data_IF_734446335387
#
_entry.id   IF_734446335387
#
_cell.length_a   1.000
_cell.length_b   1.000
_cell.length_c   1.000
_cell.angle_alpha   90.00
_cell.angle_beta   90.00
_cell.angle_gamma   90.00
#
_symmetry.space_group_name_H-M   'P 1'
#
loop_
_entity.id
_entity.type
_entity.pdbx_description
1 polymer ?
#
# COMPACT_ATOMS: atom_id res chain seq x y z
N UNK A 1 6.63 -12.05 0.83
CA UNK A 1 6.41 -11.41 -0.55
C UNK A 1 4.65 -11.95 -0.41
N UNK A 2 3.41 -11.48 -1.12
CA UNK A 2 2.32 -12.14 -0.98
C UNK A 2 2.58 -11.75 -2.39
N UNK A 3 1.96 -12.63 -3.25
CA UNK A 3 1.53 -12.84 -4.45
C UNK A 3 0.29 -13.92 -4.97
N UNK A 4 0.19 -13.73 -6.64
CA UNK A 4 -0.07 -14.77 -6.90
C UNK A 4 0.68 -15.84 -7.75
N UNK A 5 0.61 -17.39 -7.79
CA UNK A 5 1.28 -18.37 -8.21
C UNK A 5 0.97 -18.13 -9.95
N UNK A 6 1.36 -17.83 -10.83
CA UNK A 6 1.44 -17.91 -12.37
C UNK A 6 1.28 -18.93 -13.14
N UNK A 7 2.49 -19.46 -12.39
CA UNK A 7 3.24 -20.62 -12.73
C UNK A 7 4.27 -21.09 -12.67
N UNK A 8 5.16 -22.33 -13.56
CA UNK A 8 6.72 -22.40 -13.02
C UNK A 8 7.35 -23.50 -13.65
N UNK A 9 8.68 -23.41 -13.78
CA UNK A 9 9.44 -24.35 -14.69
C UNK A 9 10.30 -25.10 -13.86
N UNK A 10 10.64 -26.53 -14.18
CA UNK A 10 10.12 -26.63 -15.58
C UNK A 10 8.76 -27.71 -15.07
N UNK A 11 8.64 -28.13 -13.91
CA UNK A 11 7.44 -28.31 -13.39
C UNK A 11 6.68 -28.00 -12.10
N UNK A 12 5.37 -28.90 -11.54
CA UNK A 12 5.19 -27.68 -10.28
C UNK A 12 5.90 -29.16 -8.98
N UNK A 13 6.09 -30.12 -9.62
CA UNK A 13 6.52 -30.87 -8.08
C UNK A 13 7.98 -30.69 -7.71
N UNK A 14 8.86 -30.03 -9.69
CA UNK A 14 9.65 -29.68 -9.06
C UNK A 14 10.49 -28.24 -9.49
N UNK A 15 10.02 -27.57 -9.07
CA UNK A 15 10.08 -25.56 -9.28
C UNK A 15 11.29 -25.11 -9.37
N UNK A 16 12.06 -25.20 -10.07
CA UNK A 16 13.15 -24.17 -10.59
C UNK A 16 13.00 -22.58 -10.16
N UNK A 17 11.94 -22.27 -11.03
CA UNK A 17 11.90 -21.30 -11.59
C UNK A 17 10.06 -21.16 -11.17
N UNK A 18 9.43 -20.12 -10.73
CA UNK A 18 8.23 -19.48 -10.18
C UNK A 18 7.65 -18.06 -11.24
N UNK A 19 6.50 -18.06 -11.62
CA UNK A 19 6.02 -16.86 -12.74
C UNK A 19 5.23 -16.38 -11.35
N UNK A 20 5.08 -15.32 -10.95
CA UNK A 20 4.23 -14.93 -10.09
C UNK A 20 3.47 -13.58 -10.56
N UNK A 21 2.14 -12.74 -10.25
CA UNK A 21 1.38 -11.84 -10.73
C UNK A 21 2.12 -10.94 -11.55
N UNK A 22 1.77 -10.05 -12.49
CA UNK A 22 2.44 -9.70 -13.24
C UNK A 22 3.96 -10.20 -14.16
N UNK A 23 3.69 -11.71 -14.10
CA UNK A 23 4.79 -12.10 -15.22
C UNK A 23 6.13 -12.35 -14.67
N UNK A 24 6.42 -11.77 -13.30
CA UNK A 24 7.44 -11.83 -12.84
C UNK A 24 8.17 -13.38 -12.60
N UNK A 25 9.09 -13.40 -12.73
CA UNK A 25 10.00 -14.77 -12.73
C UNK A 25 10.85 -14.84 -11.39
N UNK A 26 10.76 -15.70 -10.75
CA UNK A 26 11.51 -15.80 -9.19
C UNK A 26 12.35 -16.79 -8.94
N UNK A 27 13.76 -17.35 -9.14
CA UNK A 27 14.47 -18.25 -8.87
C UNK A 27 13.93 -19.35 -7.54
N UNK A 28 14.00 -20.24 -7.22
CA UNK A 28 13.50 -20.93 -6.25
C UNK A 28 14.82 -21.81 -5.78
N UNK A 29 15.17 -21.86 -4.71
CA UNK A 29 16.09 -22.40 -3.71
C UNK A 29 15.88 -24.24 -3.91
N UNK A 30 16.57 -25.05 -3.81
CA UNK A 30 16.19 -26.43 -4.09
C UNK A 30 15.03 -26.84 -2.60
N UNK A 31 15.72 -25.84 -1.75
CA UNK A 31 14.64 -25.96 -0.01
C UNK A 31 13.56 -25.79 -0.06
N UNK A 32 12.80 -25.04 -1.00
CA UNK A 32 12.01 -23.86 -1.10
C UNK A 32 10.67 -25.31 -2.05
N UNK A 33 10.99 -26.11 -3.04
CA UNK A 33 11.21 -26.86 -4.07
C UNK A 33 9.86 -27.48 -3.09
N UNK A 34 9.80 -28.45 -2.12
CA UNK A 34 9.15 -29.20 -1.66
C UNK A 34 7.71 -28.19 -0.85
N UNK A 35 7.95 -27.05 -0.55
CA UNK A 35 6.80 -26.06 -0.01
C UNK A 35 6.19 -25.80 -1.48
N UNK A 36 6.46 -25.49 -2.51
CA UNK A 36 5.62 -24.88 -3.50
C UNK A 36 5.41 -26.04 -4.54
N UNK A 37 5.76 -27.10 -4.39
CA UNK A 37 5.61 -28.39 -5.19
C UNK A 37 3.52 -28.71 -3.99
N UNK A 38 3.24 -28.44 -3.28
CA UNK A 38 2.21 -28.57 -2.38
C UNK A 38 1.17 -27.60 -2.94
N UNK A 39 1.35 -26.43 -3.56
CA UNK A 39 0.69 -25.46 -4.06
C UNK A 39 0.44 -25.09 -5.73
N UNK A 40 -0.67 -25.12 -6.03
CA UNK A 40 -1.18 -25.30 -7.08
C UNK A 40 -0.77 -23.05 -8.14
N UNK A 41 -0.74 -23.58 -9.74
CA UNK A 41 -0.73 -22.17 -9.64
C UNK A 41 -2.32 -21.42 -9.94
N UNK A 42 -2.42 -20.13 -9.91
CA UNK A 42 -4.10 -19.77 -9.82
C UNK A 42 -4.46 -19.56 -8.33
N UNK A 43 -3.25 -20.11 -6.99
CA UNK A 43 -3.67 -19.70 -5.57
C UNK A 43 -2.35 -18.61 -5.38
N UNK A 44 -3.37 -17.55 -3.89
CA UNK A 44 -2.48 -17.14 -3.53
C UNK A 44 -1.58 -17.48 -2.72
N UNK A 45 -0.25 -16.95 -2.61
CA UNK A 45 0.41 -17.35 -1.98
C UNK A 45 1.54 -16.16 -1.20
N UNK A 46 2.33 -16.56 -0.22
CA UNK A 46 3.16 -15.66 0.67
C UNK A 46 4.28 -16.87 0.40
N UNK A 47 5.49 -15.94 0.08
CA UNK A 47 6.75 -16.26 -0.15
C UNK A 47 7.86 -15.18 0.54
N UNK A 48 8.65 -16.54 0.90
CA UNK A 48 9.76 -16.11 2.04
C UNK A 48 10.91 -15.68 0.92
N UNK A 49 11.28 -14.92 0.72
CA UNK A 49 12.46 -14.43 0.18
C UNK A 49 13.97 -14.47 0.23
N UNK A 50 14.79 -14.52 0.02
CA UNK A 50 16.40 -14.60 -0.13
C UNK A 50 16.54 -12.83 0.24
N UNK A 51 17.76 -12.29 0.92
CA UNK A 51 18.00 -11.03 0.22
C UNK A 51 18.02 -10.71 -1.18
N UNK A 52 18.81 -12.04 -2.10
CA UNK A 52 19.02 -11.70 -3.80
C UNK A 52 17.41 -12.00 -3.86
N UNK A 53 16.73 -11.93 -3.59
CA UNK A 53 15.17 -12.13 -3.97
C UNK A 53 14.64 -13.53 -4.58
N UNK A 54 15.65 -14.80 -4.22
CA UNK A 54 15.12 -15.96 -4.40
C UNK A 54 13.74 -16.63 -3.57
N UNK A 55 13.68 -17.85 -4.23
CA UNK A 55 12.30 -17.94 -2.92
C UNK A 55 12.83 -18.93 -1.84
N UNK A 56 12.98 -19.08 -0.85
CA UNK A 56 13.25 -20.05 -0.27
C UNK A 56 11.99 -20.49 0.50
N UNK A 57 10.88 -20.00 0.74
CA UNK A 57 10.04 -20.32 0.84
C UNK A 57 8.28 -19.94 0.16
N UNK A 58 7.59 -21.29 0.57
CA UNK A 58 5.98 -20.92 -0.04
C UNK A 58 4.84 -21.22 0.68
N UNK A 59 3.90 -20.77 1.25
CA UNK A 59 3.18 -21.22 2.10
C UNK A 59 1.48 -20.68 1.43
N UNK A 60 0.57 -21.27 1.47
CA UNK A 60 -0.77 -21.17 1.11
C UNK A 60 -1.20 -19.61 1.82
N UNK A 61 -1.93 -18.64 1.39
CA UNK A 61 -1.82 -17.28 1.85
C UNK A 61 -3.19 -17.49 3.31
N UNK A 62 -4.06 -18.23 2.78
CA UNK A 62 -5.10 -18.88 3.57
C UNK A 62 -4.78 -19.60 5.04
N UNK A 63 -3.24 -20.17 4.99
CA UNK A 63 -3.05 -21.44 6.29
C UNK A 63 -2.11 -20.37 6.78
N UNK A 64 -0.92 -19.13 6.47
CA UNK A 64 -0.05 -18.05 6.78
C UNK A 64 -0.97 -17.14 7.94
N UNK A 65 -1.92 -17.12 8.03
CA UNK A 65 -2.77 -15.78 8.99
C UNK A 65 -2.15 -14.55 8.07
N UNK A 66 -1.32 -14.91 7.10
CA UNK A 66 -0.47 -13.99 6.58
C UNK A 66 -1.62 -12.94 5.82
N UNK A 67 -1.97 -11.71 6.29
CA UNK A 67 -3.09 -11.08 5.72
C UNK A 67 -2.79 -9.85 4.90
N UNK A 68 -2.42 -10.74 3.69
CA UNK A 68 -1.59 -10.11 2.87
C UNK A 68 -2.53 -10.52 1.07
N UNK A 69 -3.56 -9.62 1.01
CA UNK A 69 -3.82 -10.46 -0.20
C UNK A 69 -2.93 -9.31 -1.17
N UNK A 70 -2.80 -10.08 -2.52
CA UNK A 70 -2.08 -9.22 -3.22
C UNK A 70 -2.79 -8.10 -3.65
N UNK A 71 -1.89 -7.18 -3.41
CA UNK A 71 -2.34 -5.62 -3.62
C UNK A 71 -1.48 -4.82 -4.34
N UNK A 72 -2.57 -3.91 -5.07
CA UNK A 72 -2.00 -2.30 -6.35
C UNK A 72 -2.63 -1.53 -5.65
N UNK A 73 -1.82 -0.23 -5.65
CA UNK A 73 -1.97 0.71 -5.96
C UNK A 73 -2.89 1.32 -6.93
N UNK A 74 -3.88 1.77 -7.36
CA UNK A 74 -4.18 2.32 -8.79
C UNK A 74 -3.52 4.17 -8.70
N UNK A 75 -3.19 4.59 -9.51
CA UNK A 75 -2.98 5.93 -9.88
C UNK A 75 -3.70 6.85 -9.76
N UNK A 76 -3.95 8.18 -10.04
CA UNK A 76 -4.69 9.18 -10.07
C UNK A 76 -4.95 8.94 -12.23
N UNK A 77 -3.67 8.54 -12.80
CA UNK A 77 -4.19 8.04 -14.29
C UNK A 77 -4.68 6.83 -14.32
N UNK A 78 -4.87 5.81 -13.75
CA UNK A 78 -5.36 4.49 -13.40
C UNK A 78 -4.47 3.43 -13.72
N UNK A 79 -3.31 3.72 -13.81
CA UNK A 79 -2.39 2.46 -13.65
C UNK A 79 -2.69 1.83 -12.47
N UNK A 80 -2.08 0.35 -13.15
CA UNK A 80 -2.27 -0.56 -11.54
C UNK A 80 -1.18 -0.72 -10.98
N UNK A 81 -0.98 -0.06 -9.65
CA UNK A 81 0.83 -0.58 -9.22
C UNK A 81 0.74 -1.89 -8.31
N UNK A 82 0.80 -2.88 -8.48
CA UNK A 82 1.07 -4.12 -7.45
C UNK A 82 2.31 -3.84 -6.52
N UNK A 83 2.01 -4.14 -5.29
CA UNK A 83 3.06 -3.87 -4.34
C UNK A 83 3.56 -4.79 -4.18
N UNK A 84 5.08 -5.26 -4.48
CA UNK A 84 5.83 -6.12 -4.35
C UNK A 84 7.16 -5.98 -3.25
N UNK A 85 7.34 -6.30 -2.35
CA UNK A 85 8.50 -6.45 -1.27
C UNK A 85 8.94 -4.64 -1.49
N UNK A 86 8.12 -3.86 -1.30
CA UNK A 86 8.77 -2.59 -1.09
C UNK A 86 8.99 -1.82 -2.75
N UNK A 87 8.76 -2.45 -3.53
CA UNK A 87 8.55 -2.44 -4.96
C UNK A 87 7.36 -2.21 -5.57
N UNK A 88 7.03 -1.25 -6.84
CA UNK A 88 5.86 -1.02 -7.08
C UNK A 88 5.52 -1.51 -8.74
N UNK A 89 5.10 -2.76 -9.09
CA UNK A 89 5.03 -3.31 -10.37
C UNK A 89 3.91 -2.44 -11.06
N UNK A 90 3.68 -2.17 -12.37
CA UNK A 90 2.85 -1.88 -13.22
C UNK A 90 2.17 -3.23 -13.72
N UNK A 91 1.33 -3.37 -13.72
CA UNK A 91 0.20 -4.95 -13.99
C UNK A 91 -0.78 -4.30 -15.03
N UNK A 92 -0.99 -2.80 -15.49
CA UNK A 92 -2.09 -2.43 -16.63
C UNK A 92 -2.41 -1.81 -16.45
N UNK A 93 -4.09 -1.01 -16.74
CA UNK A 93 -4.52 0.69 -16.37
C UNK A 93 -6.14 -0.13 -16.11
N UNK A 94 -6.71 0.37 -14.81
CA UNK A 94 -7.89 0.61 -14.70
C UNK A 94 -8.38 1.87 -14.53
N UNK A 95 -9.19 2.39 -14.87
CA UNK A 95 -9.18 3.74 -14.52
C UNK A 95 -10.21 4.43 -13.78
N UNK A 96 -11.82 2.96 -13.45
CA UNK A 96 -12.59 2.94 -12.73
C UNK A 96 -12.14 2.79 -11.45
N UNK A 97 -10.81 2.44 -10.92
CA UNK A 97 -10.32 2.35 -9.64
C UNK A 97 -9.18 3.60 -8.97
N UNK A 98 -9.22 4.27 -10.27
CA UNK A 98 -8.22 5.84 -10.15
C UNK A 98 -8.17 5.94 -8.55
N UNK A 99 -6.68 6.88 -7.94
CA UNK A 99 -6.84 6.96 -6.65
C UNK A 99 -6.60 6.16 -5.66
N UNK A 100 -7.41 5.02 -5.66
CA UNK A 100 -8.04 3.51 -4.39
C UNK A 100 -6.97 2.21 -4.54
N UNK A 101 -7.14 1.62 -3.48
CA UNK A 101 -6.14 0.57 -3.50
C UNK A 101 -7.01 -0.66 -3.59
N UNK A 102 -6.45 -2.04 -3.59
CA UNK A 102 -7.32 -2.59 -4.79
C UNK A 102 -6.65 -4.33 -3.98
N UNK A 103 -7.08 -5.15 -4.28
CA UNK A 103 -7.05 -6.27 -4.02
C UNK A 103 -6.88 -6.83 -5.46
N UNK A 104 -6.17 -7.10 -5.94
CA UNK A 104 -5.60 -8.23 -7.26
C UNK A 104 -5.44 -9.95 -7.45
N UNK A 105 -6.44 -10.36 -7.75
CA UNK A 105 -6.17 -11.57 -8.27
C UNK A 105 -6.60 -12.47 -9.89
N UNK A 106 -6.02 -12.86 -9.80
CA UNK A 106 -6.13 -13.67 -11.46
C UNK A 106 -6.62 -14.72 -11.53
N UNK A 107 -7.54 -15.31 -12.66
CA UNK A 107 -8.61 -16.12 -13.07
C UNK A 107 -8.40 -16.27 -14.35
N UNK A 108 -8.80 -17.92 -14.71
CA UNK A 108 -8.77 -18.12 -16.01
C UNK A 108 -9.00 -16.63 -16.75
N UNK A 109 -10.44 -16.02 -16.55
CA UNK A 109 -10.47 -14.49 -17.39
C UNK A 109 -9.52 -13.63 -17.45
N UNK A 110 -8.72 -13.63 -16.47
CA UNK A 110 -7.83 -12.64 -16.35
C UNK A 110 -7.66 -11.87 -15.29
N UNK A 111 -7.00 -10.69 -15.01
CA UNK A 111 -6.77 -9.90 -13.55
C UNK A 111 -8.46 -9.44 -13.62
N UNK A 112 -8.25 -9.69 -11.98
CA UNK A 112 -9.35 -8.70 -11.18
C UNK A 112 -9.48 -8.04 -10.32
N UNK A 113 -9.80 -7.13 -9.96
CA UNK A 113 -9.53 -5.94 -8.87
C UNK A 113 -11.09 -5.81 -8.04
N UNK A 114 -10.57 -5.53 -7.08
CA UNK A 114 -11.46 -5.44 -5.80
C UNK A 114 -10.95 -4.25 -5.08
N UNK A 115 -12.12 -3.44 -4.57
CA UNK A 115 -11.66 -2.14 -3.64
C UNK A 115 -11.27 -2.83 -2.34
N UNK A 116 -10.31 -2.19 -1.80
CA UNK A 116 -10.14 -2.72 -0.64
C UNK A 116 -10.27 -1.39 0.67
N UNK A 117 -10.34 -1.69 1.91
CA UNK A 117 -9.97 -0.35 3.12
C UNK A 117 -9.80 -1.33 4.36
N UNK A 118 -9.55 -0.54 5.23
CA UNK A 118 -9.39 -1.08 6.81
C UNK A 118 -7.90 -1.85 7.46
N UNK A 119 -7.56 -2.49 7.59
CA UNK A 119 -6.08 -2.64 8.17
C UNK A 119 -5.75 -2.14 9.39
N UNK A 120 -4.81 -2.33 9.57
CA UNK A 120 -4.28 -1.14 10.86
C UNK A 120 -4.87 -0.14 11.13
N UNK A 121 -5.98 -0.06 12.55
CA UNK A 121 -6.72 1.17 12.53
C UNK A 121 -5.44 2.06 13.77
N UNK A 122 -6.09 3.28 14.33
CA UNK A 122 -5.41 3.79 15.04
C UNK A 122 -4.38 4.83 13.89
N UNK A 123 -4.01 6.15 14.93
CA UNK A 123 -3.84 7.36 14.29
C UNK A 123 -1.85 6.93 14.09
N UNK A 124 -1.66 7.80 12.77
CA UNK A 124 0.02 7.61 11.77
C UNK A 124 0.64 8.92 12.76
N UNK A 125 1.97 8.27 13.45
CA UNK A 125 2.25 9.30 14.31
C UNK A 125 3.86 9.57 13.90
N UNK A 126 4.06 10.25 12.32
CA UNK A 126 5.14 10.53 11.49
C UNK A 126 6.67 10.28 13.00
N UNK A 127 6.56 11.21 13.55
CA UNK A 127 7.62 11.78 14.38
C UNK A 127 8.44 9.85 15.26
N UNK A 128 7.27 9.19 15.65
CA UNK A 128 7.12 8.75 16.41
C UNK A 128 7.49 7.11 15.60
N UNK A 129 7.43 7.39 14.13
CA UNK A 129 7.31 5.93 13.64
C UNK A 129 6.47 5.08 13.38
N UNK A 130 5.20 5.32 14.00
CA UNK A 130 4.26 4.43 14.35
C UNK A 130 2.89 4.74 13.64
N UNK A 131 2.04 3.67 13.77
CA UNK A 131 0.72 3.65 13.43
C UNK A 131 -0.36 2.99 14.44
N UNK A 132 -0.99 3.71 15.17
CA UNK A 132 -1.85 3.18 16.06
C UNK A 132 -1.09 2.08 17.05
N UNK A 133 -0.14 2.49 17.84
CA UNK A 133 0.62 2.08 18.53
C UNK A 133 2.16 1.36 18.15
N UNK A 134 1.79 0.50 16.63
CA UNK A 134 2.24 -0.16 15.87
C UNK A 134 4.10 0.74 15.04
N UNK A 135 5.12 -0.06 15.27
CA UNK A 135 6.39 0.78 14.65
C UNK A 135 5.40 0.35 13.33
N UNK A 136 6.84 1.37 12.89
CA UNK A 136 6.25 1.47 10.82
C UNK A 136 7.53 0.60 10.18
N UNK A 137 7.69 -0.32 9.36
CA UNK A 137 8.51 -0.39 8.67
C UNK A 137 9.75 0.32 8.37
N UNK A 138 11.47 -0.28 8.02
CA UNK A 138 12.22 0.72 7.54
C UNK A 138 11.58 1.19 6.20
N UNK A 139 11.41 0.16 5.57
CA UNK A 139 10.73 0.60 3.97
C UNK A 139 9.01 0.50 4.03
N UNK A 140 8.51 1.21 4.84
CA UNK A 140 7.02 1.48 4.91
C UNK A 140 6.57 1.92 3.29
N UNK A 141 5.95 1.46 2.69
CA UNK A 141 5.34 2.36 1.53
C UNK A 141 3.86 3.33 1.91
N UNK A 142 3.78 4.26 1.82
CA UNK A 142 3.24 5.19 1.88
C UNK A 142 2.84 5.93 0.60
N UNK A 143 1.17 5.87 0.63
CA UNK A 143 0.16 6.31 -0.56
C UNK A 143 -0.63 7.59 -0.39
N UNK A 144 -0.87 8.82 -1.39
CA UNK A 144 -1.68 9.79 -0.70
C UNK A 144 -2.84 9.67 -2.26
N UNK A 145 -3.67 9.10 -2.17
CA UNK A 145 -4.43 9.60 -3.77
C UNK A 145 -3.86 8.31 -4.60
N UNK A 146 -3.23 7.55 -4.41
CA UNK A 146 -2.25 6.50 -5.43
C UNK A 146 -0.63 6.91 -5.83
N UNK A 147 -0.45 8.26 -5.26
CA UNK A 147 0.58 8.61 -5.16
C UNK A 147 1.34 8.13 -4.41
N UNK A 148 2.47 7.65 -4.84
CA UNK A 148 3.91 7.12 -3.50
C UNK A 148 4.18 8.53 -2.61
N UNK A 149 4.56 8.56 -1.51
CA UNK A 149 4.66 9.85 -1.09
C UNK A 149 6.16 9.52 0.01
N UNK A 150 6.76 10.32 0.39
CA UNK A 150 7.59 10.08 1.66
C UNK A 150 6.94 10.43 3.10
N UNK A 151 7.21 9.53 4.30
CA UNK A 151 6.84 10.08 5.60
C UNK A 151 7.18 11.09 5.82
N UNK A 152 8.24 12.15 5.09
CA UNK A 152 8.72 13.40 5.59
C UNK A 152 7.28 14.76 4.94
N UNK A 153 6.70 13.88 3.72
CA UNK A 153 5.76 15.05 3.44
C UNK A 153 4.66 15.63 4.26
N UNK A 154 4.25 14.80 5.25
CA UNK A 154 3.36 13.89 6.12
C UNK A 154 3.70 15.61 7.50
N UNK A 155 2.50 15.89 8.01
CA UNK A 155 2.35 16.84 9.42
C UNK A 155 3.39 15.71 10.45
N UNK A 156 4.19 16.49 10.85
CA UNK A 156 5.43 15.88 11.99
C UNK A 156 4.04 15.80 13.45
N UNK A 157 2.62 16.32 13.62
CA UNK A 157 1.68 16.19 14.50
C UNK A 157 0.81 15.03 14.13
N UNK A 158 1.04 14.39 13.08
CA UNK A 158 0.25 13.08 13.06
C UNK A 158 -0.61 13.24 11.93
N UNK A 159 -1.05 12.26 11.86
CA UNK A 159 -2.42 11.90 10.41
C UNK A 159 -3.71 11.02 11.70
N UNK A 160 -4.55 11.96 11.05
CA UNK A 160 -5.53 11.11 12.50
C UNK A 160 -6.30 9.44 11.40
N UNK A 161 -6.77 8.66 12.17
CA UNK A 161 -7.38 7.31 11.78
C UNK A 161 -8.07 7.46 10.43
N UNK A 162 -9.20 8.23 11.23
CA UNK A 162 -10.41 8.81 10.09
C UNK A 162 -9.39 9.13 8.59
N UNK A 163 -8.39 9.60 8.81
CA UNK A 163 -7.94 9.95 6.96
C UNK A 163 -6.52 8.87 6.46
N UNK A 164 -6.92 7.38 7.09
CA UNK A 164 -6.29 6.33 6.58
C UNK A 164 -7.36 5.20 6.44
N UNK A 165 -7.08 5.38 4.87
CA UNK A 165 -8.06 4.21 3.90
C UNK A 165 -7.77 2.64 4.08
N UNK A 166 -6.02 2.40 4.37
CA UNK A 166 -6.03 1.74 4.39
C UNK A 166 -4.57 1.26 5.07
N UNK A 167 -4.19 -0.01 6.00
CA UNK A 167 -2.92 -0.32 5.97
C UNK A 167 -2.18 -1.63 6.67
N UNK A 168 -1.36 -2.09 5.82
CA UNK A 168 -0.96 -3.33 6.32
C UNK A 168 -0.01 -3.80 7.22
N UNK A 169 0.24 -4.79 8.15
CA UNK A 169 1.81 -5.26 8.93
C UNK A 169 2.33 -6.57 7.70
N UNK A 170 3.56 -6.29 8.24
CA UNK A 170 4.44 -7.36 7.81
C UNK A 170 4.42 -8.37 8.12
N UNK A 171 4.97 -9.75 8.39
CA UNK A 171 5.45 -11.15 8.83
C UNK A 171 5.68 -10.42 10.88
N UNK A 172 6.90 -9.33 10.55
CA UNK A 172 7.26 -8.91 12.07
C UNK A 172 6.41 -8.11 12.92
N UNK A 173 4.68 -8.29 12.14
CA UNK A 173 3.81 -7.49 12.74
C UNK A 173 4.35 -5.88 12.82
N UNK A 174 5.33 -5.14 11.82
CA UNK A 174 5.65 -3.93 11.72
C UNK A 174 4.57 -3.27 10.58
N UNK A 175 4.26 -2.19 10.22
CA UNK A 175 3.36 -1.58 9.39
C UNK A 175 4.20 -1.46 8.09
N UNK A 176 4.04 -2.00 6.75
CA UNK A 176 4.90 -1.79 5.73
C UNK A 176 4.28 -0.96 4.63
N UNK A 177 2.82 -1.04 4.91
CA UNK A 177 1.40 -0.24 3.66
C UNK A 177 0.98 0.87 4.42
N UNK A 178 0.96 1.57 4.20
CA UNK A 178 -0.22 2.96 4.05
C UNK A 178 -0.96 3.63 3.32
N UNK A 179 -2.44 3.72 2.93
CA UNK A 179 -3.06 4.14 1.97
C UNK A 179 -3.73 5.57 2.46
N UNK A 180 -3.74 6.30 2.29
CA UNK A 180 -4.28 7.92 2.99
C UNK A 180 -5.32 8.13 2.04
N UNK A 181 -6.67 8.68 2.81
CA UNK A 181 -7.68 9.71 1.84
C UNK A 181 -6.66 10.51 1.17
N UNK A 182 -7.30 10.93 -0.06
CA UNK A 182 -6.48 11.95 -0.90
C UNK A 182 -6.48 13.23 -0.20
N UNK A 183 -5.05 14.00 -0.78
CA UNK A 183 -4.94 15.60 -0.40
C UNK A 183 -4.06 15.36 1.01
N UNK A 184 -3.68 14.73 1.45
CA UNK A 184 -2.56 14.55 2.50
C UNK A 184 -1.04 15.45 2.46
N UNK A 185 -0.48 15.23 1.40
CA UNK A 185 0.98 15.36 1.11
C UNK A 185 1.00 16.45 -0.04
N UNK A 186 2.01 17.42 0.15
CA UNK A 186 1.95 18.19 -1.00
C UNK A 186 1.41 19.27 -0.84
N UNK A 187 0.12 19.40 -0.49
CA UNK A 187 -0.81 20.77 -0.21
C UNK A 187 -1.09 21.39 1.04
N UNK A 188 -0.04 21.00 1.84
CA UNK A 188 0.06 21.69 3.21
C UNK A 188 0.79 23.15 2.82
N UNK A 189 0.21 24.21 3.08
CA UNK A 189 1.06 25.36 3.41
C UNK A 189 0.92 25.59 5.08
N UNK A 190 2.58 25.23 5.51
CA UNK A 190 2.45 25.88 6.63
C UNK A 190 3.12 27.24 7.16
N UNK A 191 2.05 27.97 7.92
CA UNK A 191 2.38 29.33 8.07
C UNK A 191 1.33 30.18 9.23
N UNK A 192 1.86 31.20 9.59
CA UNK A 192 0.95 31.79 10.50
C UNK A 192 -0.45 32.52 9.82
N UNK A 193 -1.34 31.75 10.21
CA UNK A 193 -2.43 32.21 10.37
C UNK A 193 -2.87 33.46 10.82
N UNK A 194 -3.14 34.73 9.45
CA UNK A 194 -3.69 36.01 10.02
C UNK A 194 -5.46 36.48 9.77
N UNK A 195 -5.81 36.06 10.74
CA UNK A 195 -7.39 36.58 10.46
C UNK A 195 -7.92 38.01 10.38
N UNK A 196 -8.40 38.14 9.01
CA UNK A 196 -8.97 39.59 9.28
C UNK A 196 -10.60 39.38 8.92
N UNK A 197 -11.49 40.21 9.50
CA UNK A 197 -12.83 40.26 9.97
C UNK A 197 -13.29 41.70 9.72
N UNK A 198 -14.08 42.03 8.72
CA UNK A 198 -15.01 43.05 8.60
C UNK A 198 -16.77 42.70 8.96
N UNK A 199 -16.96 43.55 10.02
CA UNK A 199 -17.86 43.80 10.49
C UNK A 199 -18.95 44.85 9.75
N UNK A 200 -20.39 44.55 9.39
CA UNK A 200 -21.28 45.76 9.28
C UNK A 200 -21.54 46.88 10.66
N UNK A 201 -21.00 47.92 10.32
CA UNK A 201 -21.08 49.02 11.49
C UNK A 201 -22.42 48.86 12.05
N UNK A 202 -23.93 48.88 11.31
CA UNK A 202 -25.17 48.95 11.67
C UNK A 202 -25.76 47.87 12.30
N UNK A 203 -25.53 46.52 12.01
CA UNK A 203 -26.02 44.92 12.62
C UNK A 203 -24.86 44.52 13.57
N UNK A 204 -23.93 44.41 13.33
CA UNK A 204 -22.63 43.80 14.08
C UNK A 204 -22.39 42.51 13.21
N UNK A 205 -22.98 41.99 12.31
CA UNK A 205 -22.92 40.84 11.57
C UNK A 205 -21.36 40.90 10.89
N UNK A 206 -20.77 39.81 11.27
CA UNK A 206 -19.24 39.63 10.33
C UNK A 206 -20.26 39.67 8.87
N UNK A 207 -18.92 40.42 7.81
CA UNK A 207 -19.43 40.65 6.38
C UNK A 207 -18.62 40.10 4.89
N UNK A 208 -17.35 39.97 5.81
CA UNK A 208 -16.42 39.37 5.64
C UNK A 208 -15.11 38.84 6.28
N UNK A 209 -14.83 37.56 5.79
CA UNK A 209 -13.31 37.12 6.33
C UNK A 209 -12.45 36.78 5.83
N UNK A 210 -11.08 37.61 5.64
CA UNK A 210 -10.00 37.26 5.04
C UNK A 210 -8.98 36.44 6.01
N UNK A 211 -8.47 35.13 5.65
CA UNK A 211 -7.46 34.30 5.80
C UNK A 211 -6.27 34.50 4.78
N UNK A 212 -4.92 35.06 5.39
CA UNK A 212 -3.71 35.09 5.14
C UNK A 212 -3.03 34.57 5.93
N UNK A 213 -2.46 33.36 5.25
CA UNK A 213 -1.20 32.23 5.40
C UNK A 213 0.40 33.25 4.79
N UNK A 214 0.71 33.73 6.04
CA UNK A 214 2.13 34.17 5.91
C UNK A 214 3.36 32.51 6.01
N UNK A 215 3.73 32.35 5.05
CA UNK A 215 4.48 31.04 5.43
C UNK A 215 5.61 31.49 5.61
N UNK A 216 6.90 31.04 6.57
CA UNK A 216 8.02 31.23 6.89
C UNK A 216 9.02 30.51 5.90
#
# INVERSE_FOLDING_TARGET
MSTYYEDCKPSPSNPATITVLGGKELNVLPTAADSLSKLKPGKQIVLLLTADGQVAGAEDANNTGARGNAMAVVSEKGDVQLVCGGALLNIGTASEYAGQVVSVYADKSGLKLNKISGGVGGDLLPKEGTLGGRKLADNVMLFDGGRQIALSELSQTGVNSGRISYARTNWAGQVDLIVLNNGLAGDMIFGRAIVDSKYDPTTGKETNRTITVVCS
#
